data_IF_325591642798
#
_entry.id   IF_325591642798
#
_cell.length_a   1.000
_cell.length_b   1.000
_cell.length_c   1.000
_cell.angle_alpha   90.00
_cell.angle_beta   90.00
_cell.angle_gamma   90.00
#
_symmetry.space_group_name_H-M   'P 1'
#
loop_
_entity.id
_entity.type
_entity.pdbx_description
1 polymer ?
#
# COMPACT_ATOMS: atom_id res chain seq x y z
N UNK A 1 9.63 28.01 42.30
CA UNK A 1 10.17 27.94 41.20
C UNK A 1 9.59 26.55 40.91
N UNK A 2 8.93 26.06 40.37
CA UNK A 2 8.14 24.52 39.83
C UNK A 2 8.71 24.70 38.38
N UNK A 3 9.13 23.23 38.49
CA UNK A 3 9.93 23.23 37.17
C UNK A 3 8.88 22.18 35.74
N UNK A 4 8.69 23.33 35.02
CA UNK A 4 7.88 23.27 33.50
C UNK A 4 8.11 22.19 32.54
N UNK A 5 8.90 21.53 33.46
CA UNK A 5 9.56 20.39 31.95
C UNK A 5 9.27 18.75 31.82
N UNK A 6 7.82 18.44 31.93
CA UNK A 6 7.32 17.16 31.80
C UNK A 6 5.91 17.54 31.50
N UNK A 7 5.63 18.40 30.53
CA UNK A 7 4.21 18.18 29.67
C UNK A 7 4.74 18.43 27.98
N UNK A 8 6.17 18.38 28.10
CA UNK A 8 6.00 18.18 26.34
C UNK A 8 6.56 16.79 26.20
N UNK A 9 7.06 15.92 26.75
CA UNK A 9 7.46 14.84 26.07
C UNK A 9 6.15 13.45 26.04
N UNK A 10 5.31 14.12 26.60
CA UNK A 10 3.93 13.62 26.30
C UNK A 10 2.86 13.54 24.98
N UNK A 11 3.44 14.61 24.73
CA UNK A 11 2.38 14.65 22.99
C UNK A 11 3.30 13.97 22.00
N UNK A 12 4.59 13.66 22.09
CA UNK A 12 4.79 12.85 20.38
C UNK A 12 5.06 11.36 20.23
N UNK A 13 4.12 10.87 20.82
CA UNK A 13 3.49 9.76 21.17
C UNK A 13 2.57 8.87 20.37
N UNK A 14 1.83 10.29 19.61
CA UNK A 14 0.59 9.91 19.34
C UNK A 14 0.49 9.89 18.00
N UNK A 15 1.43 10.08 16.95
CA UNK A 15 1.70 10.41 15.51
C UNK A 15 2.18 8.94 14.63
N UNK A 16 2.45 7.81 15.47
CA UNK A 16 2.89 6.55 15.06
C UNK A 16 1.64 5.48 14.55
N UNK A 17 0.57 5.97 14.12
CA UNK A 17 -0.80 5.46 13.48
C UNK A 17 -1.09 5.74 12.52
N UNK A 18 -0.74 6.36 11.92
CA UNK A 18 -1.08 6.69 10.50
C UNK A 18 -0.39 6.36 8.72
N UNK A 19 0.66 5.61 8.87
CA UNK A 19 1.53 4.89 8.13
C UNK A 19 1.94 3.84 7.70
N UNK A 20 1.07 2.79 8.18
CA UNK A 20 1.50 1.44 8.24
C UNK A 20 0.09 0.33 7.34
N UNK A 21 0.83 -0.47 7.31
CA UNK A 21 -0.70 -1.19 6.70
C UNK A 21 -1.68 -1.84 7.28
N UNK A 22 -3.14 -1.82 6.69
CA UNK A 22 -4.09 -1.99 7.16
C UNK A 22 -3.98 -3.95 7.84
N UNK A 23 -4.29 -4.10 9.38
CA UNK A 23 -4.10 -5.59 9.72
C UNK A 23 -5.40 -5.85 9.71
N UNK A 24 -6.49 -5.17 8.88
CA UNK A 24 -8.10 -6.27 8.72
C UNK A 24 -7.67 -7.23 7.74
N UNK A 25 -7.93 -8.71 7.79
CA UNK A 25 -7.80 -9.46 6.82
C UNK A 25 -8.90 -10.11 6.32
N UNK A 26 -10.16 -9.25 6.24
CA UNK A 26 -11.14 -9.35 5.66
C UNK A 26 -10.91 -8.44 4.12
N UNK A 27 -10.46 -7.42 5.18
CA UNK A 27 -9.86 -5.95 3.97
C UNK A 27 -8.84 -6.62 3.09
N UNK A 28 -7.36 -7.00 3.68
CA UNK A 28 -6.66 -7.51 2.70
C UNK A 28 -7.16 -8.87 1.69
N UNK A 29 -7.95 -9.47 2.35
CA UNK A 29 -8.81 -10.65 0.96
C UNK A 29 -9.12 -10.20 -0.19
N UNK A 30 -9.91 -9.10 0.32
CA UNK A 30 -10.63 -8.34 -0.83
C UNK A 30 -10.02 -7.85 -1.62
N UNK A 31 -9.04 -6.83 -1.27
CA UNK A 31 -8.05 -6.10 -2.12
C UNK A 31 -7.34 -7.65 -2.73
N UNK A 32 -6.86 -8.19 -2.27
CA UNK A 32 -5.97 -9.60 -3.10
C UNK A 32 -6.84 -9.40 -4.11
N UNK A 33 -8.19 -10.54 -3.52
CA UNK A 33 -9.21 -10.93 -5.26
C UNK A 33 -9.36 -9.99 -6.14
N UNK A 34 -9.63 -8.76 -5.37
CA UNK A 34 -9.80 -7.35 -6.07
C UNK A 34 -8.70 -7.09 -7.73
N UNK A 35 -7.24 -7.21 -6.96
CA UNK A 35 -6.35 -7.18 -7.38
C UNK A 35 -6.11 -8.31 -8.66
N UNK A 36 -6.40 -9.07 -8.06
CA UNK A 36 -6.41 -10.66 -9.59
C UNK A 36 -7.51 -10.36 -10.32
N UNK A 37 -8.91 -9.70 -9.93
CA UNK A 37 -9.63 -9.81 -10.98
C UNK A 37 -9.25 -8.72 -11.95
N UNK A 38 -8.16 -7.58 -11.70
CA UNK A 38 -7.69 -6.76 -12.69
C UNK A 38 -6.86 -7.79 -13.28
N UNK A 39 -5.92 -8.53 -13.53
CA UNK A 39 -5.12 -9.16 -14.18
C UNK A 39 -6.00 -8.99 -15.84
N UNK A 40 -5.32 -8.63 -16.48
CA UNK A 40 -5.82 -7.80 -17.84
C UNK A 40 -4.70 -8.46 -18.66
N UNK A 41 -5.03 -8.33 -19.77
CA UNK A 41 -3.96 -8.90 -21.20
C UNK A 41 -2.53 -8.23 -20.62
N UNK A 42 -1.49 -9.25 -20.68
CA UNK A 42 -0.21 -9.23 -20.60
C UNK A 42 0.05 -7.30 -20.74
N UNK A 43 0.41 -6.46 -20.41
CA UNK A 43 0.48 -5.07 -20.30
C UNK A 43 2.12 -4.52 -20.33
N UNK A 44 2.37 -4.19 -21.50
CA UNK A 44 4.24 -3.85 -21.64
C UNK A 44 4.26 -2.99 -20.88
N UNK A 45 3.61 -1.94 -20.36
CA UNK A 45 3.71 -0.80 -19.65
C UNK A 45 2.93 -0.87 -18.58
N UNK A 46 3.01 0.00 -17.52
CA UNK A 46 2.17 0.54 -16.45
C UNK A 46 1.12 1.20 -16.66
N UNK A 47 -0.10 0.75 -16.49
CA UNK A 47 -1.13 1.29 -16.87
C UNK A 47 -1.65 2.14 -15.54
N UNK A 48 -2.35 3.16 -15.67
CA UNK A 48 -2.87 3.81 -14.04
C UNK A 48 -4.54 3.46 -14.59
N UNK A 49 -5.11 3.32 -13.38
CA UNK A 49 -6.77 3.10 -13.77
C UNK A 49 -7.81 4.52 -13.32
N UNK A 50 -8.43 4.98 -14.22
CA UNK A 50 -8.98 5.79 -13.31
C UNK A 50 -9.65 5.49 -12.31
N UNK A 51 -10.17 6.50 -11.27
CA UNK A 51 -10.85 6.21 -10.10
C UNK A 51 -12.25 5.60 -10.21
N UNK A 52 -12.68 5.78 -11.26
CA UNK A 52 -13.95 5.22 -11.81
C UNK A 52 -14.08 3.79 -11.97
N UNK A 53 -12.74 3.17 -12.10
CA UNK A 53 -12.61 1.78 -12.33
C UNK A 53 -12.36 0.89 -11.22
N UNK A 54 -11.71 1.75 -10.01
CA UNK A 54 -11.32 0.99 -8.86
C UNK A 54 -12.41 0.20 -8.51
N UNK A 55 -12.15 -1.05 -7.89
CA UNK A 55 -13.09 -2.19 -7.07
C UNK A 55 -13.16 -1.57 -5.79
N UNK A 56 -14.19 -1.86 -5.27
CA UNK A 56 -15.34 -1.36 -3.88
C UNK A 56 -13.59 -1.40 -2.77
N UNK A 57 -13.14 -2.21 -2.70
CA UNK A 57 -11.95 -2.81 -1.51
C UNK A 57 -10.80 -1.98 -1.63
N UNK A 58 -10.26 -1.97 -2.72
CA UNK A 58 -9.11 -0.86 -3.20
C UNK A 58 -9.55 0.56 -3.03
N UNK A 59 -10.59 0.73 -3.50
CA UNK A 59 -11.60 1.96 -3.16
C UNK A 59 -11.79 2.42 -1.72
N UNK A 60 -12.03 1.87 -0.97
CA UNK A 60 -11.99 1.59 0.25
C UNK A 60 -10.89 2.10 1.07
N UNK A 61 -9.53 2.09 0.97
CA UNK A 61 -8.54 2.60 1.36
C UNK A 61 -8.45 3.94 0.62
N UNK A 62 -8.69 4.16 0.28
CA UNK A 62 -8.81 5.78 -0.54
C UNK A 62 -7.17 5.77 -1.05
N UNK A 63 -6.48 5.17 -1.96
CA UNK A 63 -5.17 5.21 -2.40
C UNK A 63 -5.21 7.01 -3.64
N UNK A 64 -4.04 7.25 -3.39
CA UNK A 64 -4.14 8.21 -4.36
C UNK A 64 -3.96 8.03 -6.05
N UNK A 65 -3.64 6.49 -6.47
CA UNK A 65 -3.61 5.99 -7.85
C UNK A 65 -2.91 4.66 -7.08
N UNK A 66 -3.63 4.27 -8.50
CA UNK A 66 -3.83 2.44 -8.97
C UNK A 66 -3.32 2.49 -10.08
N UNK A 67 -2.24 1.48 -10.31
CA UNK A 67 -1.44 0.76 -11.70
C UNK A 67 -1.73 -0.56 -11.89
N UNK A 68 -1.76 -0.60 -12.64
CA UNK A 68 -1.32 -2.08 -13.61
C UNK A 68 -0.38 -2.02 -14.11
N UNK A 69 0.77 -3.27 -13.88
CA UNK A 69 1.75 -3.98 -14.46
C UNK A 69 1.58 -5.36 -14.66
N UNK A 70 2.72 -5.52 -15.41
CA UNK A 70 3.09 -7.02 -16.25
C UNK A 70 3.11 -8.17 -14.81
N UNK A 71 3.45 -7.59 -13.90
CA UNK A 71 3.89 -8.35 -12.67
C UNK A 71 2.69 -7.82 -11.48
N UNK A 72 2.09 -7.13 -11.19
CA UNK A 72 0.97 -6.92 -10.29
C UNK A 72 0.20 -5.81 -10.39
N UNK A 73 -0.66 -5.37 -9.16
CA UNK A 73 -1.23 -4.16 -8.60
C UNK A 73 -0.33 -3.86 -7.84
N UNK A 74 0.02 -2.00 -8.51
CA UNK A 74 0.56 -0.79 -7.44
C UNK A 74 -0.97 -0.13 -7.08
N UNK A 75 -0.77 0.22 -5.77
CA UNK A 75 -1.75 0.70 -4.74
C UNK A 75 -0.95 1.70 -3.86
N UNK A 76 -0.81 3.25 -4.63
CA UNK A 76 -0.36 4.22 -4.13
C UNK A 76 -1.08 4.61 -2.71
N UNK A 77 -0.84 4.79 -1.33
CA UNK A 77 -1.49 5.19 -0.68
C UNK A 77 -1.03 6.90 0.04
N UNK A 78 -0.18 7.22 0.05
CA UNK A 78 0.44 8.74 0.08
C UNK A 78 2.24 8.70 -0.90
N UNK A 79 1.90 9.36 -2.06
CA UNK A 79 3.29 9.89 -2.93
C UNK A 79 4.05 10.28 -2.16
N UNK A 80 5.51 10.20 -2.24
CA UNK A 80 6.60 10.81 -1.96
C UNK A 80 8.05 11.05 -2.73
N UNK A 81 8.84 11.95 -2.58
CA UNK A 81 10.21 11.85 -3.62
C UNK A 81 10.10 10.72 -4.28
N UNK A 82 10.73 9.85 -3.50
CA UNK A 82 11.32 8.78 -3.58
C UNK A 82 10.21 7.45 -3.79
N UNK A 83 8.72 7.82 -4.57
CA UNK A 83 7.30 6.53 -4.77
C UNK A 83 6.74 6.38 -3.52
N UNK A 84 7.25 7.11 -2.32
CA UNK A 84 5.76 7.05 -1.35
C UNK A 84 5.96 5.63 -0.69
N UNK A 85 4.50 5.09 0.09
CA UNK A 85 3.58 4.76 0.77
C UNK A 85 2.79 3.76 -0.09
N UNK A 86 2.85 2.28 -0.21
CA UNK A 86 1.60 1.54 -0.82
C UNK A 86 1.93 0.06 -0.45
N UNK A 87 0.67 -0.47 -1.35
CA UNK A 87 0.54 -2.07 -1.65
C UNK A 87 0.78 -2.04 -3.06
N UNK A 88 1.63 -3.22 -2.99
CA UNK A 88 1.64 -4.36 -4.10
C UNK A 88 1.50 -5.66 -4.01
N UNK A 89 0.32 -6.36 -4.96
CA UNK A 89 0.07 -6.99 -5.63
C UNK A 89 0.35 -7.74 -6.50
N UNK A 90 1.63 -8.91 -6.54
CA UNK A 90 2.12 -9.97 -7.25
C UNK A 90 0.81 -10.78 -8.09
N UNK A 91 0.33 -10.51 -9.45
CA UNK A 91 -0.11 -11.43 -10.17
C UNK A 91 0.34 -13.33 -9.73
N UNK A 92 1.34 -13.21 -9.75
CA UNK A 92 2.13 -14.38 -9.14
C UNK A 92 2.86 -14.49 -8.03
N UNK A 93 1.84 -15.57 -7.30
CA UNK A 93 1.95 -15.59 -5.65
C UNK A 93 3.45 -16.12 -5.90
N UNK A 94 4.27 -16.53 -6.60
CA UNK A 94 5.67 -17.17 -5.95
C UNK A 94 6.75 -16.03 -6.38
N UNK A 95 6.03 -14.99 -7.27
CA UNK A 95 7.11 -13.77 -7.72
C UNK A 95 7.26 -13.25 -6.05
N UNK A 96 8.24 -12.58 -5.55
CA UNK A 96 8.80 -11.61 -4.91
C UNK A 96 8.76 -10.14 -5.50
N UNK A 97 8.33 -9.18 -4.90
CA UNK A 97 8.32 -8.03 -5.57
C UNK A 97 9.70 -7.07 -5.22
N UNK A 98 10.56 -6.94 -6.86
CA UNK A 98 11.60 -6.11 -6.61
C UNK A 98 11.34 -4.30 -6.60
N UNK A 99 12.59 -3.57 -5.85
CA UNK A 99 14.09 -4.32 -5.40
C UNK A 99 13.83 -5.08 -4.00
N UNK A 100 14.44 -5.82 -3.86
CA UNK A 100 14.11 -6.97 -2.64
C UNK A 100 14.78 -5.52 -1.04
N UNK A 101 14.02 -5.90 -0.12
CA UNK A 101 14.57 -5.12 0.86
C UNK A 101 13.60 -3.96 1.17
N UNK A 102 12.75 -3.81 -0.21
CA UNK A 102 11.88 -2.27 -0.38
C UNK A 102 9.87 -2.77 0.36
N UNK A 103 10.14 -4.31 0.23
CA UNK A 103 8.72 -4.70 0.40
C UNK A 103 8.85 -5.54 1.37
N UNK A 104 7.96 -5.24 2.81
CA UNK A 104 7.46 -6.03 3.82
C UNK A 104 5.91 -6.68 3.21
N UNK A 105 5.59 -7.83 3.82
CA UNK A 105 4.79 -8.72 3.52
C UNK A 105 3.48 -8.05 4.58
N UNK A 106 2.14 -7.80 3.76
CA UNK A 106 1.27 -7.61 4.46
C UNK A 106 0.21 -8.50 4.91
N UNK A 107 0.27 -9.51 4.35
CA UNK A 107 -0.75 -10.78 4.48
C UNK A 107 -1.58 -11.06 3.13
N UNK A 108 -1.84 -12.56 2.69
CA UNK A 108 -2.81 -12.48 1.72
C UNK A 108 -2.13 -12.46 0.68
N UNK A 109 -0.72 -12.64 0.48
CA UNK A 109 -0.06 -12.29 -1.39
C UNK A 109 0.04 -10.88 -0.99
N UNK A 110 -0.07 -9.77 -0.25
CA UNK A 110 -0.34 -8.09 -0.74
C UNK A 110 1.55 -8.15 0.35
N UNK A 111 1.96 -7.29 -0.34
CA UNK A 111 3.04 -6.53 0.37
C UNK A 111 3.03 -4.99 0.13
N UNK A 112 3.44 -4.07 1.75
CA UNK A 112 3.60 -3.10 2.08
C UNK A 112 5.28 -2.94 1.80
N UNK A 113 5.25 -1.72 0.84
CA UNK A 113 6.01 -1.12 0.92
C UNK A 113 6.41 0.88 1.20
N UNK A 114 7.46 1.36 1.37
CA UNK A 114 7.88 2.71 2.00
C UNK A 114 8.53 2.94 0.53
N UNK A 115 8.68 4.40 1.24
CA UNK A 115 9.78 5.17 0.54
C UNK A 115 10.80 4.95 0.69
N UNK A 116 12.25 5.10 -0.50
CA UNK A 116 13.37 4.52 -0.28
C UNK A 116 14.12 5.50 0.34
#
# INVERSE_FOLDING_TARGET
MPKSGKLAFMMLMLIAGCAGPTRDRQMLRDIHAEALALEGPRLQSWTSLPKTRWPPGIASLRPESVSISADGVDILMSPYFDGGWGYFIPFDDSSSPEPRGRYEPAGEGIYWYRPD
#
